data_IF_092583857384
#
_entry.id   IF_092583857384
#
_cell.length_a   1.000
_cell.length_b   1.000
_cell.length_c   1.000
_cell.angle_alpha   90.00
_cell.angle_beta   90.00
_cell.angle_gamma   90.00
#
_symmetry.space_group_name_H-M   'P 1'
#
loop_
_entity.id
_entity.type
_entity.pdbx_description
1 polymer ?
#
# COMPACT_ATOMS: atom_id res chain seq x y z
N UNK A 1 33.46 32.14 -14.67
CA UNK A 1 33.36 31.84 -13.58
C UNK A 1 31.97 31.86 -14.29
N UNK A 2 31.04 30.65 -13.28
CA UNK A 2 29.30 30.30 -13.71
C UNK A 2 28.93 31.13 -12.50
N UNK A 3 28.32 31.62 -13.01
CA UNK A 3 27.06 32.64 -11.90
C UNK A 3 26.37 31.42 -11.62
N UNK A 4 26.62 31.54 -10.41
CA UNK A 4 25.71 30.58 -9.23
C UNK A 4 24.56 31.29 -8.65
N UNK A 5 23.55 31.21 -9.75
CA UNK A 5 21.92 31.58 -9.65
C UNK A 5 21.55 31.11 -8.11
N UNK A 6 21.68 32.30 -6.97
CA UNK A 6 21.29 31.31 -5.85
C UNK A 6 19.81 31.29 -5.09
N UNK A 7 19.38 31.19 -6.46
CA UNK A 7 17.69 31.53 -5.92
C UNK A 7 16.48 30.18 -6.21
N UNK A 8 17.24 29.47 -7.38
CA UNK A 8 16.53 28.38 -7.97
C UNK A 8 15.68 26.92 -7.67
N UNK A 9 17.07 26.59 -6.88
CA UNK A 9 16.76 25.24 -5.95
C UNK A 9 15.55 25.08 -4.54
N UNK A 10 15.41 26.11 -4.40
CA UNK A 10 14.04 26.04 -3.32
C UNK A 10 13.02 26.10 -3.91
N UNK A 11 12.53 26.77 -5.00
CA UNK A 11 11.10 26.88 -5.36
C UNK A 11 10.65 25.88 -6.34
N UNK A 12 11.99 25.10 -6.69
CA UNK A 12 11.71 23.78 -7.50
C UNK A 12 11.08 22.68 -7.41
N UNK A 13 10.96 22.33 -5.95
CA UNK A 13 10.56 21.07 -5.42
C UNK A 13 8.95 20.71 -5.36
N UNK A 14 7.97 21.46 -5.55
CA UNK A 14 6.54 21.54 -5.98
C UNK A 14 6.46 20.90 -7.03
N UNK A 15 6.89 21.28 -8.30
CA UNK A 15 6.27 21.04 -10.00
C UNK A 15 6.77 20.11 -10.10
N UNK A 16 7.78 19.49 -10.36
CA UNK A 16 8.38 18.25 -10.37
C UNK A 16 7.99 16.74 -9.59
N UNK A 17 7.47 16.57 -8.62
CA UNK A 17 6.99 16.23 -7.68
C UNK A 17 5.52 15.62 -7.16
N UNK A 18 5.13 15.61 -9.03
CA UNK A 18 3.36 15.65 -9.16
C UNK A 18 3.24 14.01 -9.23
N UNK A 19 1.85 13.38 -9.69
CA UNK A 19 1.48 12.35 -10.41
C UNK A 19 0.26 12.64 -10.68
N UNK A 20 -0.20 11.41 -11.76
CA UNK A 20 -1.51 11.74 -12.25
C UNK A 20 -1.64 12.94 -13.18
N UNK A 21 -0.01 12.55 -14.53
CA UNK A 21 -0.88 13.60 -15.37
C UNK A 21 0.10 14.95 -14.87
N UNK A 22 1.10 15.12 -14.00
CA UNK A 22 1.38 15.91 -12.83
C UNK A 22 0.42 17.22 -12.25
N UNK A 23 -0.95 16.60 -12.10
CA UNK A 23 -2.02 17.52 -11.72
C UNK A 23 -2.24 17.13 -9.83
N UNK A 24 -1.58 16.47 -9.27
CA UNK A 24 -1.43 16.09 -7.64
C UNK A 24 -0.19 15.90 -7.07
N UNK A 25 -0.14 16.24 -6.44
CA UNK A 25 1.34 16.43 -5.46
C UNK A 25 1.56 15.20 -4.92
N UNK A 26 2.87 14.90 -5.19
CA UNK A 26 2.83 13.29 -4.81
C UNK A 26 2.41 13.52 -3.43
N UNK A 27 2.84 13.86 -1.91
CA UNK A 27 1.95 13.91 -0.74
C UNK A 27 0.82 13.72 -0.46
N UNK A 28 -0.18 14.24 -1.23
CA UNK A 28 -1.62 14.92 -1.72
C UNK A 28 -2.14 13.00 -2.09
N UNK A 29 -1.34 13.12 -3.16
CA UNK A 29 -1.55 11.61 -3.49
C UNK A 29 -1.33 10.60 -2.55
N UNK A 30 -0.66 10.19 -1.46
CA UNK A 30 -0.09 9.70 -0.25
C UNK A 30 -0.66 9.49 0.46
N UNK A 31 -1.52 11.15 0.72
CA UNK A 31 -2.59 11.20 1.84
C UNK A 31 -3.62 10.10 1.38
N UNK A 32 -4.13 10.46 0.36
CA UNK A 32 -5.37 9.59 -0.21
C UNK A 32 -5.32 8.35 -0.48
N UNK A 33 -4.08 8.04 -0.56
CA UNK A 33 -3.81 6.35 -0.56
C UNK A 33 -4.02 5.79 1.11
N UNK A 34 -3.27 6.39 1.96
CA UNK A 34 -3.24 5.99 3.17
C UNK A 34 -4.79 5.98 3.72
N UNK A 35 -5.52 7.03 3.18
CA UNK A 35 -7.07 7.04 3.62
C UNK A 35 -8.02 5.94 3.12
N UNK A 36 -7.32 5.44 2.08
CA UNK A 36 -7.94 4.72 1.54
C UNK A 36 -7.65 3.23 1.97
N UNK A 37 -6.63 2.87 2.15
CA UNK A 37 -6.34 1.83 3.13
C UNK A 37 -6.55 1.58 4.23
N UNK A 38 -6.56 3.14 5.26
CA UNK A 38 -7.64 3.01 6.36
C UNK A 38 -9.28 2.51 6.29
N UNK A 39 -9.65 3.36 5.27
CA UNK A 39 -11.02 3.25 4.98
C UNK A 39 -11.80 1.56 4.69
N UNK A 40 -10.30 0.80 3.54
CA UNK A 40 -10.30 -0.47 3.35
C UNK A 40 -10.32 -1.35 4.81
N UNK A 41 -9.16 -0.95 5.33
CA UNK A 41 -9.32 -2.00 6.85
C UNK A 41 -10.58 -1.73 7.50
N UNK A 42 -11.30 -0.35 8.01
CA UNK A 42 -12.43 -0.51 9.05
C UNK A 42 -13.64 -1.09 7.65
N UNK A 43 -13.67 -0.99 6.59
CA UNK A 43 -14.49 -1.94 5.89
C UNK A 43 -14.49 -3.75 5.79
N UNK A 44 -12.78 -3.61 6.03
CA UNK A 44 -13.27 -5.27 6.39
C UNK A 44 -13.11 -5.78 7.91
N UNK A 45 -13.36 -4.39 8.98
CA UNK A 45 -13.44 -5.17 10.02
C UNK A 45 -14.84 -5.31 10.49
N UNK A 46 -15.59 -3.96 10.03
CA UNK A 46 -17.21 -3.51 9.67
C UNK A 46 -17.87 -4.84 9.37
N UNK A 47 -17.72 -5.18 7.95
CA UNK A 47 -18.46 -5.62 7.40
C UNK A 47 -17.88 -7.19 7.15
N UNK A 48 -16.90 -7.63 7.18
CA UNK A 48 -16.39 -8.93 6.85
C UNK A 48 -16.85 -9.31 8.51
N UNK A 49 -15.90 -9.02 9.38
CA UNK A 49 -16.51 -9.33 10.77
C UNK A 49 -18.19 -9.81 11.37
N UNK A 50 -18.71 -9.01 10.66
CA UNK A 50 -20.03 -9.06 11.32
C UNK A 50 -21.24 -10.21 10.18
N UNK A 51 -20.86 -9.74 9.07
CA UNK A 51 -21.98 -10.11 7.89
C UNK A 51 -21.47 -11.14 7.88
N UNK A 52 -20.24 -11.89 7.80
CA UNK A 52 -19.46 -13.00 7.13
C UNK A 52 -19.12 -13.94 8.28
N UNK A 53 -19.14 -13.68 9.61
CA UNK A 53 -18.61 -13.79 10.53
C UNK A 53 -17.26 -15.00 10.20
N UNK A 54 -16.61 -13.39 9.75
CA UNK A 54 -15.30 -13.41 9.51
C UNK A 54 -13.91 -12.83 10.57
N UNK A 55 -14.44 -13.14 11.93
CA UNK A 55 -13.39 -12.98 12.91
C UNK A 55 -13.06 -14.16 14.12
N UNK A 56 -11.97 -14.40 13.24
CA UNK A 56 -10.16 -15.46 14.38
C UNK A 56 -9.44 -14.11 14.19
N UNK A 57 -8.54 -14.79 15.35
CA UNK A 57 -7.28 -14.75 15.77
C UNK A 57 -6.45 -13.57 14.40
N UNK A 58 -6.58 -14.65 13.30
CA UNK A 58 -5.44 -13.88 12.02
C UNK A 58 -6.34 -12.60 11.50
N UNK A 59 -6.74 -12.45 11.61
CA UNK A 59 -7.82 -11.36 11.47
C UNK A 59 -7.41 -10.17 12.10
N UNK A 60 -8.12 -10.38 13.63
CA UNK A 60 -7.81 -9.74 14.32
C UNK A 60 -6.00 -9.22 14.58
N UNK A 61 -5.05 -9.76 14.10
CA UNK A 61 -3.35 -9.46 14.05
C UNK A 61 -3.54 -8.99 12.92
N UNK A 62 -3.96 -9.36 11.69
CA UNK A 62 -4.06 -8.60 10.59
C UNK A 62 -4.27 -6.58 10.77
N UNK A 63 -5.44 -6.99 10.86
CA UNK A 63 -6.02 -5.59 11.29
C UNK A 63 -5.37 -4.81 12.62
N UNK A 64 -4.51 -4.81 13.20
CA UNK A 64 -3.83 -4.21 14.44
C UNK A 64 -2.46 -4.57 13.53
N UNK A 65 -2.01 -4.88 13.30
CA UNK A 65 -0.82 -5.17 12.46
C UNK A 65 -1.05 -3.72 10.95
N UNK A 66 -1.87 -3.62 10.88
CA UNK A 66 -2.42 -2.94 9.45
C UNK A 66 -2.25 -1.28 9.71
N UNK A 67 -3.28 -1.53 11.21
CA UNK A 67 -3.73 -0.17 11.72
C UNK A 67 -2.29 0.55 12.63
N UNK A 68 -1.35 -0.91 13.26
CA UNK A 68 -0.03 0.42 13.22
C UNK A 68 0.82 0.57 12.11
N UNK A 69 0.58 -0.12 11.16
CA UNK A 69 1.74 0.66 10.16
C UNK A 69 1.01 1.77 9.41
N UNK A 70 -0.04 1.93 9.18
CA UNK A 70 -0.89 3.29 8.87
C UNK A 70 -0.81 4.20 9.56
N UNK A 71 -0.83 4.09 11.06
CA UNK A 71 -0.48 5.15 12.20
C UNK A 71 1.40 5.36 11.80
N UNK A 72 2.15 4.43 11.55
CA UNK A 72 3.51 4.97 11.45
C UNK A 72 3.26 6.23 9.76
N UNK A 73 2.75 5.55 8.97
CA UNK A 73 2.46 6.22 7.79
C UNK A 73 1.79 8.23 7.91
N UNK A 74 0.99 8.09 9.29
CA UNK A 74 0.48 9.10 9.16
C UNK A 74 1.39 9.80 9.89
N UNK A 75 2.42 9.69 10.67
CA UNK A 75 3.17 10.24 12.14
C UNK A 75 4.22 10.24 11.17
N UNK A 76 4.80 9.64 9.89
CA UNK A 76 5.73 10.09 8.93
C UNK A 76 5.54 11.45 7.77
N UNK A 77 4.35 11.09 7.55
CA UNK A 77 3.36 13.04 7.05
C UNK A 77 3.79 13.81 7.84
N UNK A 78 3.34 13.24 9.58
CA UNK A 78 3.70 14.97 10.68
C UNK A 78 4.94 15.32 10.51
N UNK A 79 5.80 14.20 10.67
CA UNK A 79 7.15 14.21 11.24
C UNK A 79 7.90 14.77 10.10
N UNK A 80 7.50 14.36 8.77
CA UNK A 80 8.40 14.34 7.49
C UNK A 80 9.39 13.57 7.19
N UNK A 81 9.19 12.63 8.07
CA UNK A 81 10.32 11.44 8.39
C UNK A 81 10.12 9.90 7.40
N UNK A 82 10.67 9.92 6.02
CA UNK A 82 10.56 8.72 5.14
C UNK A 82 11.34 7.39 5.84
N UNK A 83 11.79 7.11 6.58
CA UNK A 83 11.58 5.83 7.43
C UNK A 83 10.57 5.08 7.93
N UNK A 84 9.79 6.02 8.47
CA UNK A 84 8.50 5.84 9.16
C UNK A 84 7.46 4.94 7.98
N UNK A 85 7.80 5.70 6.79
CA UNK A 85 7.04 4.64 5.75
C UNK A 85 7.75 2.98 5.07
N UNK A 86 8.71 2.62 5.67
CA UNK A 86 9.13 1.53 5.07
C UNK A 86 8.31 0.60 5.60
N UNK A 87 8.05 0.46 6.93
CA UNK A 87 7.18 -0.58 7.31
C UNK A 87 6.04 -1.09 6.35
N UNK A 88 5.25 -0.05 6.62
CA UNK A 88 4.06 0.35 5.16
C UNK A 88 4.42 -0.51 3.42
N UNK A 89 5.65 -0.28 2.73
CA UNK A 89 6.19 -0.93 2.06
C UNK A 89 6.28 -2.06 2.26
N UNK A 90 6.74 -2.59 3.15
CA UNK A 90 7.11 -3.79 3.40
C UNK A 90 5.79 -4.84 3.60
N UNK A 91 4.92 -4.51 4.35
CA UNK A 91 3.42 -4.86 4.42
C UNK A 91 3.24 -4.98 3.35
N UNK A 92 2.81 -4.13 2.26
CA UNK A 92 2.19 -4.19 0.82
C UNK A 92 3.36 -4.91 -0.12
N UNK A 93 4.23 -5.18 0.15
CA UNK A 93 5.07 -6.44 -0.70
C UNK A 93 4.39 -7.82 -0.32
N UNK A 94 4.32 -8.34 1.45
CA UNK A 94 3.71 -8.93 1.71
C UNK A 94 2.66 -9.43 1.24
N UNK A 95 1.66 -8.44 1.58
CA UNK A 95 0.46 -8.50 0.96
C UNK A 95 0.33 -9.21 -0.84
N UNK A 96 1.25 -8.25 -1.86
CA UNK A 96 1.53 -8.65 -3.08
C UNK A 96 1.68 -10.30 -2.86
N UNK A 97 2.81 -11.06 -2.65
CA UNK A 97 3.42 -11.81 -2.63
C UNK A 97 1.68 -12.93 -1.85
N UNK A 98 0.78 -12.82 -1.63
CA UNK A 98 -0.34 -13.77 -0.77
C UNK A 98 -0.98 -13.69 -1.94
N UNK A 99 -1.49 -12.51 -2.59
CA UNK A 99 -2.60 -12.06 -3.56
C UNK A 99 -1.78 -12.73 -4.90
N UNK A 100 -0.60 -13.18 -5.23
CA UNK A 100 -0.01 -13.87 -6.46
C UNK A 100 0.25 -15.60 -6.31
N UNK A 101 0.43 -15.63 -4.99
CA UNK A 101 0.20 -16.99 -4.48
C UNK A 101 -1.16 -18.27 -4.17
N UNK A 102 -1.89 -17.01 -3.57
CA UNK A 102 -3.54 -17.33 -4.10
C UNK A 102 -3.97 -17.82 -5.10
N UNK A 103 -4.04 -16.81 -6.50
CA UNK A 103 -3.54 -17.16 -7.91
C UNK A 103 -3.49 -18.17 -8.74
N UNK A 104 -1.88 -18.24 -7.96
CA UNK A 104 -1.03 -19.68 -8.21
C UNK A 104 -2.13 -21.04 -7.66
N UNK A 105 -2.58 -20.84 -6.54
CA UNK A 105 -3.22 -21.57 -5.94
C UNK A 105 -4.41 -22.23 -6.64
N UNK A 106 -5.17 -21.18 -6.69
CA UNK A 106 -6.32 -21.16 -7.62
C UNK A 106 -6.10 -21.92 -8.75
N UNK A 107 -5.75 -21.89 -9.64
CA UNK A 107 -4.93 -21.97 -11.03
C UNK A 107 -4.72 -23.42 -10.82
N UNK A 108 -3.93 -23.66 -10.17
CA UNK A 108 -3.74 -25.08 -9.92
C UNK A 108 -4.73 -25.82 -9.72
N UNK A 109 -5.81 -25.52 -8.64
CA UNK A 109 -6.51 -26.37 -8.11
C UNK A 109 -8.32 -26.62 -8.78
N UNK A 110 -8.42 -25.40 -10.03
CA UNK A 110 -8.67 -25.48 -11.24
C UNK A 110 -8.42 -26.39 -12.27
N UNK A 111 -7.11 -26.44 -12.56
CA UNK A 111 -6.69 -27.45 -13.68
C UNK A 111 -6.51 -29.21 -13.12
N UNK A 112 -6.18 -29.35 -12.07
CA UNK A 112 -6.64 -30.70 -10.90
C UNK A 112 -8.07 -31.22 -11.39
N UNK A 113 -9.00 -30.45 -11.62
CA UNK A 113 -10.51 -30.98 -12.27
C UNK A 113 -10.94 -31.56 -11.11
N UNK A 114 -11.79 -32.55 -10.85
CA UNK A 114 -12.63 -32.98 -9.90
C UNK A 114 -12.24 -32.66 -8.30
N UNK A 115 -11.11 -33.46 -8.62
CA UNK A 115 -9.85 -33.61 -6.78
C UNK A 115 -10.11 -31.71 -6.55
N UNK A 116 -9.36 -31.24 -7.50
CA UNK A 116 -8.93 -29.96 -7.09
C UNK A 116 -9.99 -28.89 -6.78
N UNK A 117 -11.69 -29.13 -7.37
CA UNK A 117 -13.14 -28.41 -6.72
C UNK A 117 -13.41 -29.29 -5.57
N UNK A 118 -13.13 -30.64 -5.01
CA UNK A 118 -13.41 -30.82 -3.78
C UNK A 118 -12.32 -30.31 -2.46
N UNK A 119 -11.09 -29.90 -3.10
CA UNK A 119 -10.38 -29.24 -2.23
C UNK A 119 -10.56 -27.99 -1.84
N UNK A 120 -11.19 -26.95 -3.20
CA UNK A 120 -11.61 -25.98 -2.94
C UNK A 120 -12.63 -25.39 -2.49
N UNK A 121 -13.85 -26.47 -2.63
CA UNK A 121 -14.81 -25.90 -1.80
C UNK A 121 -14.86 -25.88 0.10
N UNK A 122 -14.08 -27.37 0.29
CA UNK A 122 -13.28 -27.78 1.62
C UNK A 122 -12.86 -25.98 1.88
N UNK A 123 -11.57 -25.39 1.20
CA UNK A 123 -11.01 -24.29 1.49
C UNK A 123 -12.02 -22.99 2.01
N UNK A 124 -12.83 -22.70 0.94
CA UNK A 124 -14.10 -21.85 0.62
C UNK A 124 -14.95 -21.89 2.19
N UNK A 125 -15.57 -23.31 2.28
CA UNK A 125 -16.26 -23.72 3.57
C UNK A 125 -15.59 -23.20 4.68
N UNK A 126 -14.28 -23.69 5.02
CA UNK A 126 -13.73 -23.44 6.11
C UNK A 126 -13.36 -21.77 6.09
N UNK A 127 -13.25 -21.07 4.93
CA UNK A 127 -12.66 -19.58 4.88
C UNK A 127 -14.36 -18.76 5.06
N UNK A 128 -15.43 -19.42 4.75
CA UNK A 128 -16.96 -18.75 4.53
C UNK A 128 -17.73 -19.83 5.25
N UNK A 129 -17.69 -19.62 6.39
CA UNK A 129 -18.58 -20.58 7.28
C UNK A 129 -19.98 -20.02 6.87
N UNK A 130 -20.53 -19.32 6.52
CA UNK A 130 -22.06 -19.22 6.05
C UNK A 130 -22.54 -19.12 4.91
N UNK A 131 -21.25 -19.73 3.62
CA UNK A 131 -21.83 -20.62 2.59
C UNK A 131 -22.18 -21.38 2.59
N UNK A 132 -23.31 -21.88 2.55
CA UNK A 132 -23.66 -23.57 2.77
C UNK A 132 -23.04 -24.46 1.77
N UNK A 133 -23.34 -23.62 0.44
CA UNK A 133 -22.77 -24.56 -0.92
C UNK A 133 -22.01 -23.52 -2.05
N UNK A 134 -20.83 -22.65 -2.03
CA UNK A 134 -20.04 -22.36 -2.65
C UNK A 134 -20.06 -22.70 -4.40
N UNK A 135 -20.96 -21.82 -5.19
CA UNK A 135 -20.95 -22.00 -6.68
C UNK A 135 -19.64 -22.16 -6.67
N UNK A 136 -19.16 -23.23 -7.72
CA UNK A 136 -17.80 -23.90 -7.99
C UNK A 136 -17.71 -23.08 -9.14
N UNK A 137 -18.59 -22.73 -10.02
CA UNK A 137 -18.38 -22.44 -11.59
C UNK A 137 -18.41 -21.00 -11.52
N UNK A 138 -18.79 -20.05 -10.70
CA UNK A 138 -18.32 -18.78 -11.41
C UNK A 138 -17.26 -18.20 -10.02
N UNK A 139 -17.95 -18.61 -8.56
CA UNK A 139 -16.70 -18.20 -7.49
C UNK A 139 -15.08 -18.40 -7.62
N UNK A 140 -15.04 -19.28 -8.46
CA UNK A 140 -12.86 -19.21 -8.69
C UNK A 140 -12.95 -17.94 -9.26
N UNK A 141 -13.26 -17.70 -10.25
CA UNK A 141 -12.95 -16.58 -11.46
C UNK A 141 -12.77 -15.25 -10.97
N UNK A 142 -14.22 -15.03 -10.30
CA UNK A 142 -14.68 -14.10 -9.29
C UNK A 142 -13.27 -13.80 -8.60
N UNK A 143 -13.02 -14.66 -7.71
CA UNK A 143 -11.56 -14.58 -6.89
C UNK A 143 -10.49 -14.13 -7.41
N UNK A 144 -10.20 -14.64 -8.40
CA UNK A 144 -8.79 -14.59 -9.17
C UNK A 144 -9.07 -13.00 -9.56
N UNK A 145 -10.31 -12.69 -10.08
CA UNK A 145 -10.22 -11.33 -11.11
C UNK A 145 -10.13 -10.21 -9.56
N UNK A 146 -10.82 -10.46 -8.95
CA UNK A 146 -10.73 -9.83 -7.29
C UNK A 146 -9.17 -9.55 -6.97
N UNK A 147 -8.70 -10.90 -6.78
CA UNK A 147 -6.88 -11.05 -6.56
C UNK A 147 -6.21 -9.63 -7.47
N UNK A 148 -6.75 -9.87 -8.69
CA UNK A 148 -5.95 -9.02 -9.73
C UNK A 148 -6.08 -7.47 -9.40
N UNK A 149 -7.32 -7.40 -9.12
CA UNK A 149 -7.61 -5.84 -8.73
C UNK A 149 -7.01 -5.46 -7.32
N UNK A 150 -6.90 -6.10 -6.96
CA UNK A 150 -6.13 -6.14 -5.79
C UNK A 150 -4.33 -5.65 -5.42
N UNK A 151 -3.69 -6.63 -6.21
CA UNK A 151 -2.59 -6.39 -6.60
C UNK A 151 -2.24 -5.24 -7.78
N UNK A 152 -3.10 -4.79 -8.86
CA UNK A 152 -3.04 -3.54 -8.84
C UNK A 152 -3.14 -2.18 -8.36
N UNK A 153 -4.09 -2.43 -7.28
CA UNK A 153 -4.29 -1.37 -6.03
C UNK A 153 -2.97 -1.52 -5.21
N UNK A 154 -2.25 -2.77 -4.97
CA UNK A 154 -1.03 -2.47 -4.21
C UNK A 154 0.02 -2.04 -4.86
N UNK A 155 0.34 -2.14 -5.97
CA UNK A 155 1.38 -2.10 -7.11
C UNK A 155 1.30 -0.34 -7.29
N UNK A 156 0.50 0.25 -7.10
CA UNK A 156 -0.02 1.40 -7.32
C UNK A 156 -0.04 2.25 -6.35
N UNK A 157 -0.31 1.61 -4.74
CA UNK A 157 0.36 1.92 -3.16
C UNK A 157 1.68 2.32 -2.83
N UNK A 158 2.64 1.28 -3.66
CA UNK A 158 3.93 0.44 -3.65
C UNK A 158 4.32 2.28 -4.52
N UNK A 159 4.25 2.51 -5.36
CA UNK A 159 4.54 3.53 -6.50
C UNK A 159 4.67 4.23 -5.93
N UNK A 160 3.07 5.02 -5.21
CA UNK A 160 2.97 6.38 -4.50
C UNK A 160 4.23 6.19 -3.19
N UNK A 161 4.19 5.48 -2.22
CA UNK A 161 5.37 5.11 -1.29
C UNK A 161 6.58 5.29 -1.50
N UNK A 162 7.03 4.88 -2.51
CA UNK A 162 8.39 4.40 -2.93
C UNK A 162 8.74 6.24 -3.33
N UNK A 163 7.93 6.89 -4.39
CA UNK A 163 7.83 8.13 -4.53
C UNK A 163 8.06 9.43 -3.68
N UNK A 164 7.28 9.24 -2.17
CA UNK A 164 6.94 9.75 -1.24
C UNK A 164 7.86 9.68 -0.63
N UNK A 165 9.06 8.24 -0.18
CA UNK A 165 10.39 8.48 0.55
C UNK A 165 11.50 8.61 -0.39
N UNK A 166 11.55 9.07 -1.55
CA UNK A 166 12.06 9.73 -2.46
C UNK A 166 11.91 11.28 -2.36
N UNK A 167 10.57 11.73 -2.00
CA UNK A 167 10.71 13.23 -2.21
C UNK A 167 11.24 13.54 -0.65
N UNK A 168 10.92 12.92 0.46
CA UNK A 168 11.41 13.50 1.69
C UNK A 168 13.01 13.10 1.42
N UNK A 169 13.57 12.19 1.44
CA UNK A 169 14.75 11.91 1.20
C UNK A 169 15.10 13.50 0.21
N UNK A 170 15.01 13.81 -0.23
CA UNK A 170 15.47 14.90 -1.22
C UNK A 170 15.10 16.14 -0.08
N UNK A 171 14.21 16.47 0.09
CA UNK A 171 13.52 17.22 1.06
C UNK A 171 14.41 17.67 2.19
N UNK A 172 14.81 16.57 2.68
CA UNK A 172 16.07 16.22 3.80
C UNK A 172 17.47 16.47 3.49
N UNK A 173 17.92 16.50 2.48
CA UNK A 173 19.08 16.80 1.60
C UNK A 173 19.18 18.46 1.38
N UNK A 174 17.94 18.92 0.59
CA UNK A 174 17.83 20.43 0.31
C UNK A 174 18.18 21.21 1.34
N UNK A 175 17.19 20.63 2.62
CA UNK A 175 17.06 21.65 3.83
C UNK A 175 19.13 22.07 4.17
N UNK A 176 19.50 20.26 4.44
CA UNK A 176 21.02 20.23 5.07
C UNK A 176 21.80 21.17 3.97
N UNK A 177 21.69 21.24 2.55
CA UNK A 177 22.86 22.14 1.99
C UNK A 177 22.53 23.17 2.27
N UNK A 178 20.94 23.88 2.28
CA UNK A 178 20.71 25.15 2.41
C UNK A 178 21.20 25.40 3.96
N UNK A 179 21.14 25.10 5.14
CA UNK A 179 21.69 25.38 6.33
C UNK A 179 22.83 25.09 6.33
N UNK A 180 23.87 24.53 5.87
CA UNK A 180 25.52 24.04 5.56
C UNK A 180 25.62 25.38 4.81
N UNK A 181 25.16 26.22 3.59
CA UNK A 181 25.47 27.03 2.94
C UNK A 181 25.28 28.73 4.11
N UNK A 182 24.27 28.51 4.85
CA UNK A 182 24.07 29.56 5.91
C UNK A 182 24.88 29.60 6.65
N UNK A 183 25.12 28.48 7.16
CA UNK A 183 26.90 28.26 7.89
C UNK A 183 28.16 28.64 7.72
N UNK A 184 28.10 28.53 6.32
CA UNK A 184 29.45 28.70 5.54
C UNK A 184 29.41 30.61 5.09
N UNK A 185 27.99 30.83 4.73
CA UNK A 185 28.08 32.57 4.57
C UNK A 185 29.30 33.23 4.74
N UNK A 186 29.53 33.75 6.14
CA UNK A 186 29.85 34.87 6.84
C UNK A 186 31.71 34.14 7.33
N UNK A 187 31.97 32.77 6.27
CA UNK A 187 33.63 32.50 6.37
C UNK A 187 33.79 32.85 4.88
N UNK A 188 32.55 33.25 3.80
CA UNK A 188 33.23 33.79 2.33
C UNK A 188 33.17 35.08 1.97
#
# INVERSE_FOLDING_TARGET
MPSFSNTDSLYFFGEEYRVYFNIVHIINAFKAIIGSDLAKLIFETVILANAWGFFGVISLIHVTVGLFFISLAILSLYKERYILIIPLVILKFAELFIYISTIILLAVLLLIGSNGKKWLRKLLLWKLRRLEYPDLSILPYFLILMNIFFIAANLHTLFISIKAIHYYKQKAMSEYLYRRRKILAPFL
#
